data_IF_980041533516
#
_entry.id   IF_980041533516
#
_cell.length_a   1.000
_cell.length_b   1.000
_cell.length_c   1.000
_cell.angle_alpha   90.00
_cell.angle_beta   90.00
_cell.angle_gamma   90.00
#
_symmetry.space_group_name_H-M   'P 1'
#
loop_
_entity.id
_entity.type
_entity.pdbx_description
1 polymer ?
#
# COMPACT_ATOMS: atom_id res chain seq x y z
N UNK A 1 7.24 -28.11 0.15
CA UNK A 1 6.54 -27.33 -0.90
C UNK A 1 7.86 -27.15 -1.88
N UNK A 2 7.87 -27.60 -3.58
CA UNK A 2 8.01 -27.94 -4.36
C UNK A 2 8.79 -26.18 -5.15
N UNK A 3 9.58 -25.90 -5.62
CA UNK A 3 9.72 -24.61 -6.36
C UNK A 3 8.34 -24.15 -8.06
N UNK A 4 8.15 -25.72 -8.53
CA UNK A 4 7.49 -25.03 -9.16
C UNK A 4 5.49 -25.13 -8.52
N UNK A 5 5.44 -25.72 -7.23
CA UNK A 5 4.06 -25.63 -6.94
C UNK A 5 4.35 -23.99 -6.17
N UNK A 6 5.32 -23.92 -5.78
CA UNK A 6 5.66 -22.26 -4.71
C UNK A 6 5.29 -21.32 -6.26
N UNK A 7 5.89 -21.34 -7.34
CA UNK A 7 5.23 -20.36 -8.29
C UNK A 7 4.06 -20.07 -8.33
N UNK A 8 3.39 -21.45 -8.77
CA UNK A 8 2.24 -21.40 -9.22
C UNK A 8 1.11 -20.92 -8.29
N UNK A 9 1.29 -21.14 -6.59
CA UNK A 9 0.69 -20.50 -5.61
C UNK A 9 0.54 -19.45 -5.60
N UNK A 10 1.84 -18.82 -5.78
CA UNK A 10 2.00 -16.91 -5.90
C UNK A 10 1.96 -16.37 -6.80
N UNK A 11 1.61 -17.46 -8.05
CA UNK A 11 1.65 -16.35 -9.62
C UNK A 11 0.26 -15.31 -9.44
N UNK A 12 0.69 -14.75 -9.99
CA UNK A 12 -1.08 -13.62 -10.01
C UNK A 12 -1.25 -13.23 -11.56
N UNK A 13 -2.46 -12.51 -11.81
CA UNK A 13 -2.86 -12.14 -13.43
C UNK A 13 -1.62 -11.44 -14.15
N UNK A 14 -2.07 -11.36 -15.38
CA UNK A 14 -1.01 -10.57 -15.72
C UNK A 14 -1.83 -8.71 -16.58
N UNK A 15 -2.79 -8.52 -15.60
CA UNK A 15 -3.18 -7.36 -15.96
C UNK A 15 -4.55 -7.08 -14.79
N UNK A 16 -4.19 -6.27 -14.71
CA UNK A 16 -5.62 -5.64 -13.52
C UNK A 16 -6.84 -5.71 -13.68
N UNK A 17 -7.46 -6.09 -13.08
CA UNK A 17 -9.30 -6.64 -12.92
C UNK A 17 -10.00 -5.50 -12.55
N UNK A 18 -9.69 -4.63 -11.80
CA UNK A 18 -10.64 -3.72 -11.09
C UNK A 18 -10.46 -2.33 -12.75
N UNK A 19 -12.18 -2.39 -13.24
CA UNK A 19 -11.82 -0.94 -14.36
C UNK A 19 -12.01 0.62 -14.17
N UNK A 20 -10.82 1.09 -14.97
CA UNK A 20 -9.96 2.70 -14.46
C UNK A 20 -9.55 2.32 -13.28
N UNK A 21 -8.53 1.68 -13.00
CA UNK A 21 -7.61 1.25 -12.61
C UNK A 21 -6.36 1.88 -13.34
N UNK A 22 -5.72 3.15 -12.82
CA UNK A 22 -4.70 3.57 -13.29
C UNK A 22 -3.35 4.38 -12.42
N UNK A 23 -2.77 4.88 -13.41
CA UNK A 23 -1.51 5.66 -12.64
C UNK A 23 -2.21 7.00 -11.78
N UNK A 24 -2.10 7.87 -10.67
CA UNK A 24 -2.38 8.74 -9.89
C UNK A 24 -1.87 9.73 -11.30
N UNK A 25 -2.36 10.80 -11.50
CA UNK A 25 -2.02 12.09 -12.24
C UNK A 25 -2.05 13.10 -11.47
N UNK A 26 -1.43 14.44 -11.75
CA UNK A 26 -1.43 15.72 -10.83
C UNK A 26 -2.99 16.29 -10.41
N UNK A 27 -4.08 16.04 -11.57
CA UNK A 27 -5.08 16.36 -11.41
C UNK A 27 -6.28 15.58 -10.26
N UNK A 28 -5.50 14.35 -9.94
CA UNK A 28 -6.47 13.60 -8.85
C UNK A 28 -6.20 14.13 -7.57
N UNK A 29 -4.91 14.92 -7.68
CA UNK A 29 -4.25 15.19 -6.14
C UNK A 29 -5.93 15.88 -5.43
N UNK A 30 -6.64 16.60 -5.84
CA UNK A 30 -7.80 17.25 -4.97
C UNK A 30 -8.76 15.95 -4.48
N UNK A 31 -9.13 15.24 -5.45
CA UNK A 31 -10.10 14.44 -5.02
C UNK A 31 -8.72 12.91 -4.01
N UNK A 32 -8.20 12.69 -4.58
CA UNK A 32 -7.45 11.81 -3.62
C UNK A 32 -7.07 12.32 -2.40
N UNK A 33 -6.53 13.66 -1.59
CA UNK A 33 -6.94 14.19 -0.63
C UNK A 33 -7.93 14.32 -0.02
N UNK A 34 -9.37 14.30 -0.52
CA UNK A 34 -10.96 14.52 0.00
C UNK A 34 -10.57 12.56 0.23
N UNK A 35 -10.51 11.92 -0.10
CA UNK A 35 -10.74 10.27 -0.02
C UNK A 35 -9.68 9.78 1.35
N UNK A 36 -8.56 10.13 1.09
CA UNK A 36 -7.58 10.51 2.03
C UNK A 36 -7.96 10.72 3.27
N UNK A 37 -8.69 11.90 3.74
CA UNK A 37 -8.38 12.74 4.90
C UNK A 37 -10.02 12.06 5.96
N UNK A 38 -11.20 11.66 4.63
CA UNK A 38 -12.24 11.21 5.32
C UNK A 38 -11.99 9.54 5.73
N UNK A 39 -10.74 9.09 5.15
CA UNK A 39 -10.92 7.74 5.51
C UNK A 39 -9.75 7.70 6.39
N UNK A 40 -8.46 8.49 6.81
CA UNK A 40 -7.99 8.28 8.15
C UNK A 40 -8.30 9.43 9.06
N UNK A 41 -9.29 9.68 9.03
CA UNK A 41 -10.50 10.75 10.26
C UNK A 41 -11.14 9.58 10.78
N UNK A 42 -11.17 8.28 10.63
CA UNK A 42 -11.57 6.99 11.30
C UNK A 42 -10.60 6.33 12.65
N UNK A 43 -9.56 7.18 12.11
CA UNK A 43 -8.05 6.35 13.46
C UNK A 43 -7.68 7.37 14.30
N UNK A 44 -7.34 6.85 15.71
CA UNK A 44 -7.04 7.26 16.85
C UNK A 44 -6.04 8.44 16.55
N UNK A 45 -4.74 7.73 15.73
CA UNK A 45 -3.45 8.63 15.52
C UNK A 45 -3.37 8.29 13.52
N UNK A 46 -3.41 9.60 13.47
CA UNK A 46 -2.92 9.55 11.77
C UNK A 46 -2.74 10.84 11.16
N UNK A 47 -2.34 10.99 10.26
CA UNK A 47 -1.49 12.55 9.38
C UNK A 47 -2.33 13.15 9.37
N UNK A 48 -2.59 14.54 9.07
CA UNK A 48 -3.85 15.40 8.73
C UNK A 48 -3.09 15.79 7.07
N UNK A 49 -3.49 15.07 6.35
CA UNK A 49 -2.50 15.59 5.18
C UNK A 49 -3.56 16.48 4.43
N UNK A 50 -2.79 17.52 3.77
CA UNK A 50 -3.34 18.72 2.64
C UNK A 50 -3.04 18.11 1.21
N UNK A 51 -3.56 18.94 0.40
CA UNK A 51 -2.61 19.09 -1.07
C UNK A 51 -1.55 18.91 -1.34
N UNK A 52 -1.19 19.19 -0.60
CA UNK A 52 0.98 19.76 -0.56
C UNK A 52 1.51 18.35 -0.22
N UNK A 53 1.60 17.98 1.06
CA UNK A 53 1.18 16.63 1.68
C UNK A 53 0.94 15.42 0.42
N UNK A 54 0.01 15.50 -0.04
CA UNK A 54 -0.86 14.61 -1.12
C UNK A 54 0.72 14.49 -2.26
N UNK A 55 0.57 15.66 -2.64
CA UNK A 55 1.46 15.47 -4.09
C UNK A 55 2.80 15.06 -3.71
N UNK A 56 3.07 15.62 -2.22
CA UNK A 56 4.37 15.38 -2.48
C UNK A 56 4.61 13.71 -1.82
N UNK A 57 3.99 13.35 -0.82
CA UNK A 57 4.31 11.85 -0.47
C UNK A 57 3.62 10.74 -1.67
N UNK A 58 2.26 11.08 -2.44
CA UNK A 58 1.75 10.10 -3.18
C UNK A 58 1.63 10.07 -4.59
N UNK A 59 2.14 11.51 -5.08
CA UNK A 59 2.48 11.25 -6.68
C UNK A 59 3.27 10.63 -6.94
N UNK A 60 3.42 9.66 -8.03
CA UNK A 60 3.94 8.98 -8.61
C UNK A 60 5.35 9.45 -8.81
N UNK A 61 6.41 9.08 -8.32
CA UNK A 61 7.94 9.19 -8.51
C UNK A 61 8.03 8.02 -8.81
N UNK A 62 9.49 7.58 -9.94
CA UNK A 62 10.25 6.68 -10.62
C UNK A 62 10.95 6.20 -9.57
N UNK A 63 10.58 4.90 -9.07
CA UNK A 63 11.97 4.12 -8.12
C UNK A 63 11.76 4.79 -6.64
N UNK A 64 10.55 5.34 -6.31
CA UNK A 64 10.43 6.29 -4.94
C UNK A 64 9.02 5.81 -4.37
N UNK A 65 8.06 5.97 -5.15
CA UNK A 65 6.94 5.81 -4.76
C UNK A 65 6.02 5.74 -6.13
N UNK A 66 5.05 4.72 -5.95
CA UNK A 66 4.17 4.10 -6.87
C UNK A 66 2.40 4.89 -5.84
N UNK A 67 1.70 5.18 -7.16
CA UNK A 67 0.14 5.71 -6.34
C UNK A 67 -0.69 5.35 -7.64
N UNK A 68 -1.93 4.86 -7.64
CA UNK A 68 -3.03 4.57 -8.28
C UNK A 68 -4.27 4.68 -7.71
N UNK A 69 -5.04 5.33 -8.68
CA UNK A 69 -6.37 5.28 -8.57
C UNK A 69 -7.64 4.50 -9.09
N UNK A 70 -8.62 4.45 -8.70
CA UNK A 70 -9.55 3.63 -9.30
C UNK A 70 -10.68 5.23 -10.08
N UNK A 71 -11.24 5.77 -11.23
CA UNK A 71 -11.88 6.04 -11.82
C UNK A 71 -13.00 5.61 -12.46
N UNK A 72 -14.21 5.79 -11.74
CA UNK A 72 -15.28 5.16 -12.06
C UNK A 72 -15.90 5.34 -13.87
N UNK A 73 -16.03 4.12 -14.34
CA UNK A 73 -16.35 4.73 -16.00
C UNK A 73 -17.22 4.89 -15.88
N UNK A 74 -18.15 5.38 -15.09
CA UNK A 74 -19.63 6.30 -15.32
C UNK A 74 -19.52 7.41 -15.15
N UNK A 75 -19.42 7.68 -13.79
CA UNK A 75 -19.04 9.46 -13.24
C UNK A 75 -17.34 10.16 -13.32
N UNK A 76 -16.58 9.02 -13.56
CA UNK A 76 -15.19 10.10 -14.17
C UNK A 76 -14.57 10.30 -13.00
N UNK A 77 -15.20 10.20 -11.87
CA UNK A 77 -14.86 10.47 -10.23
C UNK A 77 -14.08 9.37 -10.13
N UNK A 78 -12.82 10.01 -8.80
CA UNK A 78 -11.96 9.03 -7.88
C UNK A 78 -12.48 8.45 -7.29
N UNK A 79 -12.56 7.34 -7.43
CA UNK A 79 -13.25 6.65 -5.88
C UNK A 79 -12.91 5.70 -4.95
N UNK A 80 -11.26 5.15 -5.39
CA UNK A 80 -10.56 4.28 -4.73
C UNK A 80 -9.07 4.95 -4.90
N UNK A 81 -8.31 4.69 -4.34
CA UNK A 81 -6.58 4.87 -3.98
C UNK A 81 -5.97 3.78 -3.30
N UNK A 82 -4.87 3.19 -4.04
CA UNK A 82 -3.94 2.95 -3.23
C UNK A 82 -2.24 3.10 -4.05
N UNK A 83 -1.33 2.64 -2.64
CA UNK A 83 -0.01 2.96 -3.05
C UNK A 83 0.83 2.11 -2.26
N UNK A 84 2.13 2.28 -2.59
CA UNK A 84 3.40 1.57 -2.47
C UNK A 84 4.47 2.58 -2.67
N UNK A 85 5.23 2.28 -1.62
CA UNK A 85 7.18 2.56 -1.93
C UNK A 85 8.22 1.95 -2.29
N UNK A 86 9.28 2.23 -2.62
CA UNK A 86 10.23 1.24 -3.07
C UNK A 86 11.12 1.15 -2.04
N UNK A 87 11.67 0.41 -1.51
CA UNK A 87 12.91 0.14 -0.65
C UNK A 87 13.46 -0.92 -1.05
N UNK A 88 14.73 -0.80 -1.72
CA UNK A 88 15.63 -1.98 -2.17
C UNK A 88 16.52 -2.27 -0.94
N UNK A 89 17.02 -3.61 -0.54
CA UNK A 89 17.42 -3.52 0.61
C UNK A 89 19.15 -4.54 -0.13
N UNK A 90 20.23 -4.37 0.61
CA UNK A 90 21.50 -5.42 -0.07
C UNK A 90 20.95 -6.57 0.24
N UNK A 91 21.58 -7.83 -0.50
CA UNK A 91 21.74 -9.14 -0.43
C UNK A 91 23.37 -9.26 0.10
N UNK A 92 23.16 -9.84 1.64
CA UNK A 92 24.63 -10.27 1.67
C UNK A 92 25.09 -11.27 1.52
N UNK A 93 26.15 -12.03 1.12
CA UNK A 93 26.53 -13.45 1.15
C UNK A 93 26.06 -14.45 -0.07
N UNK A 94 25.10 -13.27 -1.47
CA UNK A 94 24.77 -14.11 -2.40
C UNK A 94 25.46 -14.02 -3.72
N UNK A 95 26.10 -14.49 -4.36
CA UNK A 95 26.70 -15.09 -5.52
C UNK A 95 26.12 -14.55 -6.65
N UNK A 96 24.53 -14.59 -6.77
CA UNK A 96 23.61 -14.60 -7.76
C UNK A 96 23.20 -13.18 -7.86
N UNK A 97 22.66 -12.95 -6.51
CA UNK A 97 21.87 -11.48 -6.45
C UNK A 97 22.62 -10.33 -5.26
N UNK A 98 22.68 -9.46 -5.23
CA UNK A 98 23.26 -8.18 -4.85
C UNK A 98 21.73 -7.39 -4.28
N UNK A 99 20.70 -7.58 -5.20
CA UNK A 99 19.67 -6.29 -4.17
C UNK A 99 18.35 -7.30 -4.15
N UNK A 100 17.52 -6.93 -3.45
CA UNK A 100 16.19 -7.16 -3.09
C UNK A 100 15.38 -6.23 -3.31
N UNK A 101 14.30 -5.91 -4.63
CA UNK A 101 13.61 -4.86 -4.83
C UNK A 101 12.03 -5.21 -4.09
N UNK A 102 12.39 -4.58 -2.88
CA UNK A 102 11.11 -4.58 -2.29
C UNK A 102 10.19 -3.47 -2.47
N UNK A 103 8.93 -3.63 -2.61
CA UNK A 103 7.70 -2.39 -2.55
C UNK A 103 6.69 -2.97 -0.72
N UNK A 104 6.82 -1.40 -0.42
CA UNK A 104 5.98 -1.04 0.68
C UNK A 104 4.67 -0.86 0.93
N UNK A 105 3.81 -1.05 1.51
CA UNK A 105 2.17 -0.90 1.35
C UNK A 105 1.95 0.40 1.94
N UNK A 106 1.69 1.51 1.18
CA UNK A 106 1.61 2.61 2.20
C UNK A 106 -0.15 3.30 2.54
N UNK A 107 -0.17 4.37 1.80
CA UNK A 107 -1.70 4.24 1.94
C UNK A 107 -2.97 3.76 0.92
N UNK A 108 -4.03 3.08 1.73
CA UNK A 108 -4.31 2.42 0.81
C UNK A 108 -6.28 2.90 1.21
N UNK A 109 -7.28 3.30 0.07
CA UNK A 109 -8.41 4.36 0.54
C UNK A 109 -9.28 2.83 -0.35
N UNK A 110 -10.57 2.74 0.00
CA UNK A 110 -11.05 1.48 -0.62
C UNK A 110 -12.79 2.26 -0.56
N UNK A 111 -13.70 2.69 -1.36
CA UNK A 111 -14.78 2.97 -1.25
C UNK A 111 -15.96 2.61 -2.39
N UNK A 112 -15.42 2.15 -3.08
CA UNK A 112 -16.62 1.25 -4.59
C UNK A 112 -16.17 0.09 -4.47
N UNK A 113 -14.63 -0.24 -4.68
CA UNK A 113 -13.95 -1.41 -5.08
C UNK A 113 -13.17 -2.26 -3.35
N UNK A 114 -13.70 -3.05 -3.91
CA UNK A 114 -13.71 -4.13 -1.89
C UNK A 114 -12.06 -4.13 -2.09
N UNK A 115 -11.41 -3.51 -0.79
CA UNK A 115 -9.76 -3.39 -0.34
C UNK A 115 -9.53 -4.64 -0.95
N UNK A 116 -9.77 -6.09 -0.71
CA UNK A 116 -9.39 -7.10 -1.20
C UNK A 116 -8.59 -7.29 -2.93
N UNK A 117 -9.75 -6.63 -3.34
CA UNK A 117 -9.23 -6.67 -5.03
C UNK A 117 -8.39 -5.63 -5.10
N UNK A 118 -8.46 -4.15 -4.76
CA UNK A 118 -7.62 -2.81 -4.91
C UNK A 118 -6.07 -3.63 -4.72
N UNK A 119 -5.77 -4.51 -3.05
CA UNK A 119 -4.59 -4.32 -3.15
C UNK A 119 -4.38 -5.69 -3.95
N UNK A 120 -4.84 -6.58 -4.32
CA UNK A 120 -4.35 -7.89 -5.66
C UNK A 120 -4.41 -6.84 -7.18
N UNK A 121 -4.79 -5.25 -6.86
CA UNK A 121 -4.29 -4.91 -8.60
C UNK A 121 -2.98 -3.92 -8.13
N UNK A 122 -3.08 -3.55 -6.78
CA UNK A 122 -1.57 -2.92 -6.61
C UNK A 122 -0.66 -4.38 -6.91
N UNK A 123 -0.91 -5.55 -6.41
CA UNK A 123 0.33 -6.50 -6.49
C UNK A 123 0.52 -6.71 -7.55
N UNK A 124 -0.25 -7.20 -8.22
CA UNK A 124 0.44 -7.32 -10.17
C UNK A 124 0.38 -6.52 -10.44
N UNK A 125 0.68 -4.29 -10.47
CA UNK A 125 1.25 -3.97 -10.90
C UNK A 125 2.52 -3.51 -9.84
N UNK A 126 2.71 -3.87 -8.78
CA UNK A 126 4.17 -4.03 -8.52
C UNK A 126 4.95 -5.35 -9.09
N UNK A 127 4.18 -6.47 -9.22
CA UNK A 127 4.61 -7.71 -10.00
C UNK A 127 5.28 -7.36 -11.56
N UNK A 128 4.70 -6.50 -12.41
CA UNK A 128 5.08 -5.75 -13.62
C UNK A 128 6.40 -4.99 -13.42
N UNK A 129 6.60 -4.19 -12.21
CA UNK A 129 7.28 -3.45 -12.07
C UNK A 129 8.93 -4.00 -11.57
N UNK A 130 8.78 -5.40 -11.97
CA UNK A 130 9.92 -6.22 -11.34
C UNK A 130 9.97 -6.17 -9.51
N UNK A 131 8.95 -5.94 -8.53
CA UNK A 131 8.97 -6.18 -7.78
C UNK A 131 9.97 -7.67 -6.76
N UNK A 132 10.15 -7.98 -6.00
CA UNK A 132 10.03 -9.29 -5.72
C UNK A 132 9.54 -9.60 -4.34
N UNK A 133 8.84 -8.66 -3.44
CA UNK A 133 7.97 -9.05 -2.36
C UNK A 133 7.37 -7.68 -2.33
N UNK A 134 6.23 -7.50 -1.53
CA UNK A 134 5.26 -6.66 -1.45
C UNK A 134 5.47 -7.05 0.28
N UNK A 135 5.52 -5.70 0.82
CA UNK A 135 5.30 -5.80 2.21
C UNK A 135 4.35 -5.11 2.91
N UNK A 136 3.61 -5.01 4.03
CA UNK A 136 2.29 -4.43 4.53
C UNK A 136 2.67 -4.68 6.12
N UNK A 137 1.85 -3.59 6.90
CA UNK A 137 1.66 -3.64 7.77
C UNK A 137 0.73 -4.16 8.16
N UNK A 138 0.10 -4.83 9.53
CA UNK A 138 -1.21 -5.30 10.19
C UNK A 138 -2.14 -4.02 10.53
N UNK A 139 -1.20 -2.38 10.67
CA UNK A 139 -2.31 -1.11 10.75
C UNK A 139 -3.39 -1.00 9.73
N UNK A 140 -4.32 0.19 10.11
CA UNK A 140 -5.32 0.48 9.68
C UNK A 140 -6.35 -0.58 9.37
N UNK A 141 -6.85 -0.87 8.05
CA UNK A 141 -7.99 -2.45 7.68
C UNK A 141 -7.21 -3.39 6.93
N UNK A 142 -5.60 -2.96 7.24
CA UNK A 142 -4.90 -4.04 6.28
C UNK A 142 -5.06 -5.43 6.56
N UNK A 143 -5.46 -6.03 8.01
CA UNK A 143 -5.56 -7.32 8.01
C UNK A 143 -6.34 -8.06 7.00
N UNK A 144 -7.42 -7.63 7.05
CA UNK A 144 -8.72 -7.90 5.89
C UNK A 144 -8.17 -8.87 4.73
N UNK A 145 -7.51 -8.30 4.01
CA UNK A 145 -6.58 -8.45 3.07
C UNK A 145 -5.32 -9.71 3.02
N UNK A 146 -4.59 -9.34 4.50
CA UNK A 146 -3.32 -10.41 4.35
C UNK A 146 -3.37 -11.89 3.98
N UNK A 147 -4.31 -12.60 5.01
CA UNK A 147 -4.81 -14.22 4.49
C UNK A 147 -4.81 -14.64 3.41
N UNK A 148 -6.03 -13.65 2.54
CA UNK A 148 -6.50 -14.01 1.06
C UNK A 148 -5.95 -13.65 0.16
N UNK A 149 -4.77 -12.62 0.39
CA UNK A 149 -3.21 -12.12 -0.29
C UNK A 149 -2.14 -13.38 0.12
N UNK A 150 -2.03 -14.14 0.98
CA UNK A 150 -1.54 -15.07 0.81
C UNK A 150 0.14 -14.64 2.29
N UNK A 151 -0.08 -13.27 2.50
CA UNK A 151 0.96 -12.32 3.03
C UNK A 151 1.35 -13.21 4.47
N UNK A 152 2.82 -13.56 4.62
CA UNK A 152 2.94 -14.40 6.03
C UNK A 152 3.54 -12.84 7.06
N UNK A 153 3.15 -12.99 8.08
CA UNK A 153 3.73 -12.75 9.11
C UNK A 153 5.31 -12.81 9.09
N UNK A 154 6.29 -11.88 9.26
CA UNK A 154 7.42 -11.37 9.08
C UNK A 154 8.35 -12.00 10.76
N UNK A 155 8.98 -11.89 10.78
CA UNK A 155 9.61 -11.73 12.14
C UNK A 155 10.15 -10.73 12.83
N UNK A 156 9.94 -9.43 12.14
CA UNK A 156 10.28 -8.27 12.56
C UNK A 156 8.65 -7.43 13.47
N UNK A 157 9.30 -6.85 14.11
CA UNK A 157 7.92 -5.91 14.63
C UNK A 157 8.25 -4.50 14.37
N UNK A 158 7.26 -3.58 14.36
CA UNK A 158 7.41 -2.28 13.99
C UNK A 158 6.73 -1.31 15.46
N UNK A 159 7.37 -0.88 16.31
CA UNK A 159 6.76 -0.38 17.74
C UNK A 159 6.45 1.55 17.39
N UNK A 160 4.98 2.16 17.52
CA UNK A 160 5.49 2.70 18.01
C UNK A 160 5.15 3.88 19.08
N UNK A 161 6.15 5.09 19.37
CA UNK A 161 6.15 5.60 20.43
C UNK A 161 6.02 7.33 20.00
N UNK A 162 5.15 8.23 21.10
CA UNK A 162 5.20 9.20 21.17
C UNK A 162 6.08 9.92 22.13
N UNK A 163 6.47 11.04 21.57
CA UNK A 163 7.19 11.64 22.63
C UNK A 163 6.45 12.43 23.06
N UNK A 164 6.66 12.90 24.78
CA UNK A 164 6.03 13.95 25.29
C UNK A 164 4.33 14.06 25.41
N UNK A 165 3.70 12.45 24.88
CA UNK A 165 2.48 12.77 24.76
C UNK A 165 2.03 11.46 25.54
N UNK A 166 1.28 11.56 26.72
CA UNK A 166 0.45 10.10 27.53
C UNK A 166 -1.09 10.09 26.09
N UNK A 167 -1.18 8.79 26.42
CA UNK A 167 -2.05 7.74 25.57
C UNK A 167 -3.03 7.36 27.02
N UNK A 168 -4.06 7.34 27.08
CA UNK A 168 -5.01 6.91 27.85
C UNK A 168 -4.90 5.31 28.06
N UNK A 169 -4.65 4.70 26.90
CA UNK A 169 -4.56 3.29 26.51
C UNK A 169 -3.60 2.58 25.17
N UNK A 170 -3.05 1.96 25.41
CA UNK A 170 -2.30 1.11 24.28
C UNK A 170 -3.36 0.88 22.98
N UNK A 171 -3.14 1.74 21.91
CA UNK A 171 -4.07 1.40 20.35
C UNK A 171 -3.61 0.07 19.88
N UNK A 172 -4.72 -0.38 19.13
CA UNK A 172 -4.61 -1.53 18.31
C UNK A 172 -4.05 -1.35 17.52
N UNK A 173 -3.64 -1.97 16.47
CA UNK A 173 -2.49 -1.54 15.16
C UNK A 173 -3.98 -1.06 14.10
N UNK A 174 -5.29 -1.94 14.15
CA UNK A 174 -6.14 -0.99 13.14
C UNK A 174 -6.78 0.09 14.06
N UNK A 175 -6.17 0.68 14.76
CA UNK A 175 -6.57 1.91 15.37
C UNK A 175 -5.64 3.27 14.78
N UNK A 176 -4.85 2.69 14.56
CA UNK A 176 -2.81 4.06 14.00
C UNK A 176 -3.39 3.38 12.33
N UNK A 177 -3.40 5.16 11.93
CA UNK A 177 -3.48 5.33 10.69
C UNK A 177 -2.33 6.08 10.25
N UNK A 178 -1.01 6.10 10.51
CA UNK A 178 0.62 6.37 10.06
C UNK A 178 0.98 4.91 9.80
N UNK A 179 1.46 5.43 8.45
CA UNK A 179 2.77 4.65 8.41
C UNK A 179 4.14 5.66 8.42
N UNK A 180 5.24 4.47 9.29
CA UNK A 180 6.50 5.48 8.97
C UNK A 180 7.69 4.91 8.11
N UNK A 181 8.28 5.47 7.35
CA UNK A 181 9.30 5.66 6.27
C UNK A 181 10.37 5.04 7.07
#
# INVERSE_FOLDING_TARGET
>A
MTMSRTIKLYKLPESTVTPGFRKMELRDVPPVTRLLRSYLSQFVVAPDFDEYDVRHWLLPTENIVDGYVVESPESHEITDFCSFYTLPSSILGNQNYSTLKAAYSYYNVSTQTPLLQLMNDALIVAKQKDFDVFNALDIMHNESFLKELKFGPGDGQLHYYLYNYRMNRALKPSELGLVLL
#
